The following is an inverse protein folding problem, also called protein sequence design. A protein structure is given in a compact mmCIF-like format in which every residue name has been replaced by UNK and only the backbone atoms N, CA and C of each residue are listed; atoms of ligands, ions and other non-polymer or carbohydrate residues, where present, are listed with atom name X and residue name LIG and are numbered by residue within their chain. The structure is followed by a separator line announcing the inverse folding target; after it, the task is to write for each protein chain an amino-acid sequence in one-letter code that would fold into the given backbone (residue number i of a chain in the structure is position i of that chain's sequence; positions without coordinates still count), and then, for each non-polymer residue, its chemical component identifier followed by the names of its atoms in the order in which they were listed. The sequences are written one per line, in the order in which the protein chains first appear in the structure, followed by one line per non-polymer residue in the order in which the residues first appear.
data_IF_938222477950
#
_entry.id   IF_938222477950
#
_cell.length_a   1.000
_cell.length_b   1.000
_cell.length_c   1.000
_cell.angle_alpha   90.00
_cell.angle_beta   90.00
_cell.angle_gamma   90.00
#
_symmetry.space_group_name_H-M   'P 1'
#
loop_
_entity.id
_entity.type
_entity.pdbx_description
1 polymer ?
#
# COMPACT_ATOMS: atom_id res chain seq x y z
N UNK A 1 43.21 -32.53 7.08
CA UNK A 1 42.42 -31.51 5.65
C UNK A 1 42.98 -29.97 5.86
N UNK A 2 43.13 -29.56 4.51
CA UNK A 2 44.22 -28.42 4.83
C UNK A 2 43.15 -27.12 5.34
N UNK A 3 43.35 -26.40 5.78
CA UNK A 3 42.70 -25.13 6.42
C UNK A 3 42.02 -24.40 4.86
N UNK A 4 42.77 -24.14 4.30
CA UNK A 4 42.33 -23.79 2.61
C UNK A 4 40.87 -24.94 1.89
N UNK A 5 40.91 -26.33 2.50
CA UNK A 5 40.35 -27.11 1.38
C UNK A 5 38.65 -26.89 2.33
N UNK A 6 39.08 -26.67 3.98
CA UNK A 6 37.31 -26.32 4.67
C UNK A 6 36.68 -25.07 4.17
N UNK A 7 37.69 -24.06 3.74
CA UNK A 7 36.88 -22.64 3.59
C UNK A 7 36.33 -22.91 2.43
N UNK A 8 37.19 -23.56 1.07
CA UNK A 8 36.27 -24.11 -0.07
C UNK A 8 35.11 -24.83 0.39
N UNK A 9 34.86 -25.46 1.23
CA UNK A 9 33.90 -26.51 1.45
C UNK A 9 33.04 -25.25 1.97
N UNK A 10 33.51 -24.96 2.73
CA UNK A 10 32.37 -23.98 3.30
C UNK A 10 31.76 -22.83 2.23
N UNK A 11 32.83 -22.39 1.60
CA UNK A 11 31.99 -21.53 0.12
C UNK A 11 30.86 -21.85 -1.06
N UNK A 12 31.48 -23.72 -0.61
CA UNK A 12 30.61 -24.31 -1.92
C UNK A 12 29.06 -24.60 -1.05
N UNK A 13 29.16 -25.19 0.31
CA UNK A 13 28.51 -25.29 1.06
C UNK A 13 27.26 -24.00 1.05
N UNK A 14 27.64 -22.66 1.27
CA UNK A 14 26.93 -21.53 1.49
C UNK A 14 25.99 -21.18 -0.24
N UNK A 15 26.91 -21.66 -0.90
CA UNK A 15 26.60 -21.13 -2.25
C UNK A 15 25.34 -22.92 -2.47
N UNK A 16 25.43 -23.69 -2.20
CA UNK A 16 24.36 -24.55 -2.42
C UNK A 16 22.99 -24.82 -1.16
N UNK A 17 23.20 -23.76 0.03
CA UNK A 17 22.28 -23.54 0.95
C UNK A 17 21.21 -22.87 0.32
N UNK A 18 20.02 -23.24 0.74
CA UNK A 18 18.41 -22.53 0.11
C UNK A 18 18.50 -21.47 0.49
N UNK A 19 18.37 -20.04 -0.70
CA UNK A 19 17.81 -18.85 -0.19
C UNK A 19 17.02 -18.98 1.17
N UNK A 20 17.05 -18.16 2.30
CA UNK A 20 15.98 -18.13 3.13
C UNK A 20 15.08 -17.77 3.15
N UNK A 21 13.85 -18.73 3.23
CA UNK A 21 12.18 -18.12 3.60
C UNK A 21 12.11 -16.91 3.98
N UNK A 22 11.99 -15.98 3.23
CA UNK A 22 12.25 -14.34 3.49
C UNK A 22 10.32 -14.34 3.48
N UNK A 23 9.55 -13.80 4.10
CA UNK A 23 8.42 -12.55 3.93
C UNK A 23 8.61 -11.62 3.31
N UNK A 24 8.08 -10.91 2.64
CA UNK A 24 8.23 -9.45 2.06
C UNK A 24 8.49 -8.60 2.91
N UNK A 25 8.31 -8.41 4.37
CA UNK A 25 8.58 -7.51 4.91
C UNK A 25 9.86 -7.40 6.08
N UNK A 26 10.20 -9.28 5.64
CA UNK A 26 11.90 -9.77 6.32
C UNK A 26 12.89 -9.15 5.74
N UNK A 27 12.76 -9.71 4.01
CA UNK A 27 13.14 -9.15 2.52
C UNK A 27 13.10 -7.53 2.92
N UNK A 28 12.44 -6.84 3.09
CA UNK A 28 12.76 -5.30 3.13
C UNK A 28 13.68 -4.92 4.13
N UNK A 29 13.15 -5.28 5.20
CA UNK A 29 13.99 -5.22 6.25
C UNK A 29 15.65 -6.21 6.44
N UNK A 30 15.78 -6.73 5.57
CA UNK A 30 17.42 -7.05 5.39
C UNK A 30 17.76 -6.23 4.05
N UNK A 31 17.31 -6.41 3.32
CA UNK A 31 18.12 -5.71 1.93
C UNK A 31 17.82 -4.49 1.40
N UNK A 32 16.29 -3.82 1.66
CA UNK A 32 16.27 -2.54 1.02
C UNK A 32 16.71 -1.46 1.75
N UNK A 33 16.87 -0.60 0.95
CA UNK A 33 17.38 1.11 1.41
C UNK A 33 16.31 2.19 0.58
N UNK A 34 15.98 2.67 1.31
CA UNK A 34 15.12 4.07 0.97
C UNK A 34 16.18 5.15 -0.14
N UNK A 35 16.03 5.75 -1.45
CA UNK A 35 16.48 6.35 -1.98
C UNK A 35 16.47 8.24 -0.91
N UNK A 36 16.97 9.00 -1.04
CA UNK A 36 16.72 10.10 -0.35
C UNK A 36 15.85 11.06 -1.50
N UNK A 37 16.23 10.78 -2.78
CA UNK A 37 15.39 11.22 -3.74
C UNK A 37 14.00 11.14 -4.10
N UNK A 38 13.80 9.84 -3.22
CA UNK A 38 12.03 9.74 -3.14
C UNK A 38 10.86 10.83 -2.18
N UNK A 39 11.63 11.44 -1.97
CA UNK A 39 11.06 12.18 -0.11
C UNK A 39 11.09 11.79 1.02
N UNK A 40 11.50 10.38 1.50
CA UNK A 40 12.12 9.92 2.56
C UNK A 40 13.07 10.11 3.18
N UNK A 41 13.58 10.25 4.15
CA UNK A 41 14.62 9.78 4.64
C UNK A 41 15.54 8.81 4.17
N UNK A 42 16.57 9.08 3.20
CA UNK A 42 17.19 8.08 3.11
C UNK A 42 17.61 6.99 4.31
N UNK A 43 18.26 5.81 4.16
CA UNK A 43 18.40 4.91 4.86
C UNK A 43 18.14 3.50 4.67
N UNK A 44 17.95 2.27 6.15
CA UNK A 44 17.31 1.16 5.76
C UNK A 44 16.30 0.77 5.90
N UNK A 45 15.50 0.94 5.46
CA UNK A 45 14.08 -0.07 5.72
C UNK A 45 13.88 -0.37 6.81
N UNK A 46 13.01 -0.12 7.54
CA UNK A 46 12.75 -0.88 8.94
C UNK A 46 11.05 -0.89 9.27
N UNK A 47 10.29 -1.60 8.80
CA UNK A 47 8.88 -1.91 9.11
C UNK A 47 8.48 -1.63 10.51
N UNK A 48 9.37 -2.28 11.37
CA UNK A 48 8.84 -1.67 13.03
C UNK A 48 8.19 -0.27 12.47
N UNK A 49 8.88 0.89 11.92
CA UNK A 49 8.18 2.25 11.72
C UNK A 49 7.07 2.48 11.44
N UNK A 50 6.37 1.64 10.36
CA UNK A 50 5.72 1.37 9.55
C UNK A 50 4.65 0.47 10.08
N UNK A 51 4.05 -0.50 11.94
CA UNK A 51 3.89 -1.51 11.83
C UNK A 51 2.54 -1.92 11.20
N UNK A 52 1.58 -1.00 10.56
CA UNK A 52 0.73 -1.51 10.29
C UNK A 52 0.75 -1.92 8.66
N UNK A 53 2.05 -1.81 8.39
CA UNK A 53 2.36 -2.11 6.81
C UNK A 53 3.08 -3.85 6.88
N UNK A 54 2.98 -4.24 7.69
CA UNK A 54 3.87 -5.56 8.37
C UNK A 54 3.11 -6.73 7.96
N UNK A 55 1.42 -7.01 8.49
CA UNK A 55 1.18 -8.07 7.90
C UNK A 55 0.65 -8.10 6.27
N UNK A 56 0.32 -6.52 5.97
CA UNK A 56 -0.08 -6.63 4.23
C UNK A 56 1.40 -7.45 3.48
N UNK A 57 2.25 -6.92 3.78
CA UNK A 57 3.93 -7.10 3.19
C UNK A 57 3.57 -8.73 3.13
N UNK A 58 3.21 -9.02 4.36
CA UNK A 58 3.41 -10.76 4.65
C UNK A 58 2.05 -11.16 3.51
N UNK A 59 1.26 -10.92 3.62
CA UNK A 59 0.13 -11.85 2.91
C UNK A 59 0.61 -11.83 1.46
N UNK A 60 1.84 -10.56 0.94
CA UNK A 60 1.94 -10.87 -0.64
C UNK A 60 2.64 -12.00 -0.79
N UNK A 61 3.61 -12.03 -0.03
CA UNK A 61 4.06 -13.31 -0.59
C UNK A 61 3.73 -14.32 0.24
N UNK A 62 2.53 -14.65 0.82
CA UNK A 62 1.81 -15.86 1.65
C UNK A 62 1.44 -17.05 0.65
N UNK A 63 2.05 -17.80 0.07
CA UNK A 63 1.60 -19.02 -0.92
C UNK A 63 -0.30 -18.47 -1.09
N UNK A 64 -0.69 -19.15 0.50
CA UNK A 64 -2.42 -19.43 -0.04
C UNK A 64 -3.38 -17.96 -0.37
N UNK A 65 -2.49 -16.71 -0.58
CA UNK A 65 -2.91 -15.53 -1.14
C UNK A 65 -2.91 -15.17 -2.58
N UNK A 66 -3.61 -15.14 -2.97
CA UNK A 66 -3.97 -14.89 -4.73
C UNK A 66 -3.07 -13.05 -5.04
N UNK A 67 -4.51 -12.80 -4.16
CA UNK A 67 -5.07 -11.22 -4.39
C UNK A 67 -5.07 -10.29 -2.71
N UNK A 68 -4.50 -9.41 -2.80
CA UNK A 68 -4.41 -8.19 -1.76
C UNK A 68 -5.09 -7.08 -2.35
N UNK A 69 -5.86 -6.50 -1.25
CA UNK A 69 -6.43 -5.44 -1.91
C UNK A 69 -6.16 -4.22 -0.65
N UNK A 70 -5.87 -3.10 -0.50
CA UNK A 70 -5.37 -2.11 0.24
C UNK A 70 -6.06 -0.87 0.46
N UNK A 71 -7.19 -0.99 0.82
CA UNK A 71 -8.34 0.45 1.22
C UNK A 71 -7.80 1.55 2.08
N UNK A 72 -6.83 2.75 1.95
CA UNK A 72 -6.44 3.16 2.95
C UNK A 72 -6.56 5.03 2.65
N UNK A 73 -6.03 5.16 3.85
CA UNK A 73 -5.40 6.89 3.76
C UNK A 73 -4.33 7.17 2.73
N UNK A 74 -4.22 8.54 2.48
CA UNK A 74 -3.26 8.61 1.67
C UNK A 74 -1.88 9.25 2.61
N UNK A 75 -0.87 9.02 1.80
CA UNK A 75 0.25 9.23 2.22
C UNK A 75 0.54 8.27 3.61
N UNK A 76 0.31 6.92 3.41
CA UNK A 76 0.68 6.24 4.38
C UNK A 76 1.64 5.08 3.82
N UNK A 77 2.61 5.18 2.89
CA UNK A 77 3.83 4.72 2.39
C UNK A 77 3.50 3.48 1.19
N UNK A 78 1.88 3.41 0.68
CA UNK A 78 1.64 2.11 -0.13
C UNK A 78 2.58 2.08 -1.11
N UNK A 79 3.17 3.26 -2.10
CA UNK A 79 4.21 2.89 -3.29
C UNK A 79 5.24 2.13 -2.51
N UNK A 80 5.96 2.83 -1.49
CA UNK A 80 6.83 1.67 -1.08
C UNK A 80 7.06 0.47 -0.81
N UNK A 81 5.80 0.22 0.54
CA UNK A 81 6.03 -0.90 1.23
C UNK A 81 4.84 -1.86 0.22
N UNK A 82 4.26 -1.35 -0.57
CA UNK A 82 3.33 -3.00 -1.03
C UNK A 82 3.76 -2.86 -2.59
N UNK A 83 4.34 -2.11 -3.30
CA UNK A 83 4.67 -1.96 -4.48
C UNK A 83 5.95 -1.98 -5.06
N UNK A 84 6.72 -1.22 -4.51
CA UNK A 84 8.00 -1.42 -4.58
C UNK A 84 8.98 -2.57 -4.25
N UNK A 85 8.73 -2.61 -2.61
CA UNK A 85 9.17 -3.91 -1.97
C UNK A 85 8.80 -4.84 -2.34
N UNK A 86 7.45 -4.97 -3.32
CA UNK A 86 7.30 -6.26 -4.04
C UNK A 86 7.93 -6.46 -5.38
N UNK A 87 8.36 -5.91 -5.85
CA UNK A 87 8.96 -5.55 -6.98
C UNK A 87 11.08 -5.53 -6.51
N UNK A 88 11.39 -5.62 -5.97
CA UNK A 88 12.76 -6.14 -4.95
C UNK A 88 12.21 -7.03 -4.69
N UNK A 89 11.44 -7.57 -4.05
CA UNK A 89 11.49 -8.86 -3.53
C UNK A 89 11.45 -9.73 -5.31
N UNK A 90 10.33 -10.03 -5.88
CA UNK A 90 10.53 -10.33 -7.02
C UNK A 90 11.98 -10.37 -7.89
N UNK A 91 12.31 -8.85 -7.95
CA UNK A 91 13.43 -9.27 -8.61
C UNK A 91 14.63 -9.63 -8.21
N UNK A 92 15.13 -9.83 -6.98
CA UNK A 92 15.86 -10.41 -6.26
C UNK A 92 16.18 -11.95 -5.28
N UNK A 93 15.02 -12.14 -5.14
CA UNK A 93 14.42 -13.32 -4.43
C UNK A 93 13.62 -14.86 -5.39
N UNK A 94 12.84 -13.88 -5.73
CA UNK A 94 12.30 -15.38 -6.65
C UNK A 94 11.42 -14.43 -7.84
N UNK A 95 12.71 -13.84 -9.02
CA UNK A 95 12.11 -13.79 -10.36
C UNK A 95 11.56 -13.94 -10.83
N UNK A 96 10.45 -12.90 -11.78
CA UNK A 96 9.47 -13.35 -12.60
C UNK A 96 9.00 -12.53 -13.60
N UNK A 97 7.40 -12.36 -14.06
CA UNK A 97 7.32 -11.08 -14.93
C UNK A 97 6.29 -10.77 -13.95
N UNK A 98 6.56 -9.58 -14.08
CA UNK A 98 5.76 -8.39 -12.79
C UNK A 98 5.37 -7.03 -14.20
N UNK A 99 4.37 -7.00 -14.07
CA UNK A 99 3.12 -5.66 -14.93
C UNK A 99 2.53 -4.56 -13.51
N UNK A 100 3.26 -3.40 -13.35
CA UNK A 100 2.72 -2.30 -12.18
C UNK A 100 1.95 -1.53 -13.28
N UNK A 101 1.00 -1.38 -13.12
CA UNK A 101 -0.13 -0.46 -13.78
C UNK A 101 -0.63 0.86 -12.29
N UNK A 102 -0.27 1.98 -13.80
CA UNK A 102 -0.54 3.50 -12.86
C UNK A 102 -2.07 3.99 -13.46
N UNK A 103 -3.00 4.94 -13.24
CA UNK A 103 -3.79 5.44 -13.46
C UNK A 103 -3.34 6.21 -15.28
N UNK A 104 -2.14 6.24 -15.46
CA UNK A 104 -1.73 7.52 -16.58
C UNK A 104 -0.57 6.74 -16.73
N UNK A 105 -0.17 6.75 -18.48
CA UNK A 105 0.95 6.32 -18.47
C UNK A 105 2.39 7.55 -18.25
N UNK A 106 1.92 8.56 -18.47
CA UNK A 106 2.77 9.79 -17.31
C UNK A 106 3.40 9.30 -15.72
N UNK A 107 2.35 8.97 -14.95
CA UNK A 107 2.27 8.39 -13.67
C UNK A 107 3.31 7.24 -13.97
N UNK A 108 2.95 6.41 -14.63
CA UNK A 108 3.97 5.08 -14.98
C UNK A 108 5.47 5.56 -15.39
N UNK A 109 5.70 6.61 -15.88
CA UNK A 109 6.95 6.95 -16.15
C UNK A 109 7.73 7.63 -14.98
N UNK A 110 6.96 8.41 -14.21
CA UNK A 110 7.22 8.97 -13.32
C UNK A 110 7.57 7.55 -12.04
N UNK A 111 6.56 6.73 -12.04
CA UNK A 111 7.09 5.91 -11.32
C UNK A 111 8.48 4.82 -11.31
N UNK A 112 8.31 4.64 -13.14
CA UNK A 112 9.58 4.26 -13.33
C UNK A 112 11.29 5.22 -13.14
N UNK A 113 10.68 6.31 -13.24
CA UNK A 113 11.94 7.18 -13.21
C UNK A 113 12.54 7.43 -11.57
N UNK A 114 11.61 8.11 -10.98
CA UNK A 114 11.80 8.68 -10.05
C UNK A 114 11.47 8.47 -8.28
N UNK A 115 11.03 6.50 -8.72
CA UNK A 115 10.75 5.72 -7.36
C UNK A 115 11.46 4.77 -7.50
N UNK A 116 11.28 4.00 -9.32
CA UNK A 116 11.85 2.11 -8.97
C UNK A 116 13.40 2.32 -9.64
N UNK A 117 13.73 3.20 -10.42
CA UNK A 117 15.18 3.45 -10.56
C UNK A 117 16.02 3.40 -9.12
N UNK A 118 15.38 5.17 -8.68
CA UNK A 118 16.53 4.90 -7.42
C UNK A 118 16.40 4.12 -6.17
N UNK A 119 15.35 3.15 -6.38
CA UNK A 119 15.08 2.33 -5.00
C UNK A 119 16.59 1.21 -5.52
N UNK A 120 16.66 0.66 -7.31
CA UNK A 120 17.45 -0.24 -7.93
C UNK A 120 19.00 0.13 -7.70
N UNK A 121 19.37 1.75 -7.76
CA UNK A 121 20.59 2.09 -7.64
C UNK A 121 21.00 1.81 -6.15
N UNK A 122 20.06 2.18 -5.44
CA UNK A 122 20.28 2.56 -3.83
C UNK A 122 20.32 1.57 -2.82
N UNK A 123 19.89 -0.11 -3.50
CA UNK A 123 19.69 -1.11 -2.70
C UNK A 123 20.68 -2.18 -3.39
N UNK A 124 22.02 -2.62 -2.41
CA UNK A 124 22.85 -3.37 -3.18
C UNK A 124 22.54 -4.43 -3.55
N UNK A 125 21.53 -5.08 -3.03
CA UNK A 125 20.98 -6.43 -3.75
C UNK A 125 20.33 -6.56 -4.97
N UNK A 126 20.33 -4.97 -5.29
CA UNK A 126 19.47 -4.89 -6.63
C UNK A 126 19.97 -4.15 -7.72
N UNK A 127 21.10 -2.92 -7.43
CA UNK A 127 22.01 -2.56 -8.12
C UNK A 127 22.12 -3.27 -9.57
N UNK A 128 22.87 -4.16 -9.25
CA UNK A 128 22.98 -4.94 -11.01
C UNK A 128 22.29 -5.68 -11.34
N UNK A 129 21.10 -5.59 -11.16
CA UNK A 129 19.89 -6.45 -11.55
C UNK A 129 19.27 -5.97 -13.20
N UNK A 130 19.81 -4.36 -12.88
CA UNK A 130 19.08 -3.95 -14.08
C UNK A 130 20.20 -3.32 -15.26
N UNK A 131 20.53 -3.71 -16.20
CA UNK A 131 21.71 -3.19 -17.06
C UNK A 131 20.49 -2.33 -17.77
N UNK A 132 20.95 -0.34 -17.32
CA UNK A 132 20.46 0.64 -17.86
C UNK A 132 21.06 1.02 -19.40
N UNK A 133 23.13 0.45 -19.47
CA UNK A 133 23.32 0.90 -20.50
C UNK A 133 23.27 0.24 -21.49
N UNK A 134 22.89 -0.94 -21.35
CA UNK A 134 22.91 -2.00 -22.51
C UNK A 134 21.51 -2.05 -23.53
N UNK A 135 21.62 -0.99 -24.27
CA UNK A 135 20.61 -1.18 -25.81
C UNK A 135 19.84 -1.97 -26.32
N UNK A 136 20.68 -3.18 -26.43
CA UNK A 136 20.44 -4.73 -26.40
C UNK A 136 19.74 -5.53 -25.68
N UNK A 137 19.89 -5.03 -24.32
CA UNK A 137 18.79 -5.29 -23.34
C UNK A 137 17.35 -5.44 -23.09
N UNK A 138 17.00 -4.43 -24.41
CA UNK A 138 15.26 -4.39 -24.88
C UNK A 138 15.00 -3.40 -23.23
N UNK A 139 15.90 -2.65 -22.69
CA UNK A 139 15.17 -1.65 -21.45
C UNK A 139 14.49 -0.61 -22.27
N UNK A 140 13.74 0.01 -21.50
CA UNK A 140 13.21 0.91 -21.93
C UNK A 140 12.55 1.91 -20.78
N UNK A 141 12.28 3.15 -20.78
CA UNK A 141 12.10 3.79 -19.60
C UNK A 141 10.50 2.83 -18.73
N UNK A 142 9.55 2.12 -19.57
CA UNK A 142 8.26 1.14 -19.67
C UNK A 142 8.80 0.05 -19.41
N UNK A 143 9.91 -0.85 -19.73
CA UNK A 143 10.00 -2.03 -19.75
C UNK A 143 11.51 -2.53 -19.00
N UNK A 144 11.95 -2.81 -18.23
CA UNK A 144 13.04 -2.77 -17.37
C UNK A 144 13.07 -5.20 -17.40
N UNK A 145 14.04 -5.70 -18.51
CA UNK A 145 14.55 -6.53 -17.86
C UNK A 145 15.70 -6.87 -17.07
N UNK A 146 15.43 -7.88 -16.21
CA UNK A 146 16.39 -8.62 -15.11
C UNK A 146 16.83 -10.47 -15.21
N UNK A 147 17.77 -10.87 -14.71
CA UNK A 147 17.58 -12.28 -14.34
C UNK A 147 17.02 -13.12 -14.27
N UNK A 148 16.18 -13.74 -14.61
CA UNK A 148 14.92 -14.96 -14.68
C UNK A 148 13.24 -14.18 -14.64
N UNK A 149 13.60 -12.27 -15.14
CA UNK A 149 12.24 -11.95 -15.02
C UNK A 149 11.95 -10.57 -15.88
N UNK A 150 11.30 -9.54 -16.05
CA UNK A 150 11.23 -8.37 -16.42
C UNK A 150 9.83 -7.78 -14.94
N UNK A 151 10.32 -6.38 -15.36
CA UNK A 151 8.60 -5.67 -15.33
C UNK A 151 8.52 -4.77 -16.17
N UNK A 152 6.77 -4.68 -16.43
CA UNK A 152 6.51 -3.71 -16.68
C UNK A 152 5.71 -3.01 -16.79
N UNK A 153 5.72 -1.42 -17.01
CA UNK A 153 4.92 -0.31 -16.37
C UNK A 153 4.29 0.16 -17.40
N UNK A 154 2.51 0.41 -16.77
CA UNK A 154 1.91 0.52 -18.03
C UNK A 154 0.59 1.88 -17.30
N UNK A 155 0.30 2.40 -18.01
CA UNK A 155 -1.13 2.90 -17.86
C UNK A 155 -2.03 2.12 -17.91
N UNK A 156 -3.10 2.04 -16.96
CA UNK A 156 -4.47 1.76 -17.18
C UNK A 156 -5.34 1.85 -18.70
N UNK A 157 -5.49 2.86 -19.21
CA UNK A 157 -5.72 3.35 -20.66
C UNK A 157 -4.63 2.69 -21.68
N UNK A 158 -3.75 1.50 -21.63
CA UNK A 158 -3.11 1.38 -22.42
C UNK A 158 -3.71 -0.08 -22.67
N UNK A 159 -4.99 -0.47 -23.89
CA UNK A 159 -5.04 -1.90 -24.02
C UNK A 159 -4.13 -3.19 -24.48
N UNK A 160 -3.52 -2.50 -25.51
CA UNK A 160 -1.87 -3.56 -25.81
C UNK A 160 -1.16 -3.99 -24.85
N UNK A 161 -0.80 -3.22 -23.99
CA UNK A 161 0.42 -3.83 -22.72
C UNK A 161 -0.55 -4.79 -21.68
N UNK A 162 -1.87 -4.22 -21.69
CA UNK A 162 -2.63 -4.69 -20.78
C UNK A 162 -2.76 -6.60 -21.37
N UNK A 163 -2.62 -6.64 -22.73
CA UNK A 163 -3.14 -8.15 -23.57
C UNK A 163 -1.41 -9.16 -23.65
N UNK A 164 -0.49 -8.18 -23.80
CA UNK A 164 0.51 -8.35 -24.34
C UNK A 164 1.23 -9.93 -23.94
N UNK A 165 0.85 -10.51 -22.85
CA UNK A 165 2.09 -11.38 -21.96
C UNK A 165 1.23 -11.96 -20.98
N UNK A 166 1.67 -13.26 -20.19
CA UNK A 166 1.24 -13.93 -19.06
C UNK A 166 2.38 -13.17 -17.99
N UNK A 167 1.68 -12.84 -16.91
CA UNK A 167 2.47 -12.68 -16.10
C UNK A 167 2.41 -12.74 -14.59
N UNK A 168 3.14 -12.98 -13.66
CA UNK A 168 3.20 -13.90 -12.23
C UNK A 168 2.09 -12.42 -11.43
N UNK A 169 3.06 -11.80 -11.31
CA UNK A 169 2.58 -10.40 -10.16
C UNK A 169 1.73 -9.42 -10.99
N UNK A 170 1.08 -8.69 -10.72
CA UNK A 170 0.16 -7.85 -11.37
C UNK A 170 0.24 -6.38 -9.57
N UNK A 171 0.68 -5.95 -10.15
CA UNK A 171 0.53 -4.47 -8.91
C UNK A 171 -0.44 -3.73 -9.72
N UNK A 172 -1.36 -3.14 -8.87
CA UNK A 172 -2.33 -1.97 -9.17
C UNK A 172 -2.57 -0.83 -8.40
N UNK A 173 -2.03 0.37 -8.78
CA UNK A 173 -1.61 1.59 -7.95
C UNK A 173 -2.57 2.31 -8.61
N UNK A 174 -3.37 3.31 -7.13
CA UNK A 174 -4.83 4.15 -7.06
C UNK A 174 -6.07 3.47 -8.56
N UNK A 175 -6.67 2.63 -7.74
CA UNK A 175 -7.69 1.72 -9.50
C UNK A 175 -8.76 2.53 -8.95
N UNK A 176 -9.20 3.45 -8.29
CA UNK A 176 -10.31 4.35 -8.27
C UNK A 176 -10.19 5.47 -9.13
N UNK A 177 -8.68 5.67 -9.81
CA UNK A 177 -8.49 6.35 -10.58
C UNK A 177 -8.62 5.93 -12.43
N UNK A 178 -8.66 4.75 -12.34
CA UNK A 178 -8.87 3.92 -13.50
C UNK A 178 -9.84 4.37 -14.62
N UNK A 179 -9.79 4.77 -15.89
CA UNK A 179 -11.02 4.65 -16.20
C UNK A 179 -11.94 3.20 -16.37
N UNK A 180 -12.99 3.83 -16.79
CA UNK A 180 -14.18 2.88 -16.72
C UNK A 180 -13.58 1.45 -18.02
N UNK A 181 -12.84 1.67 -18.80
CA UNK A 181 -12.66 0.83 -19.89
C UNK A 181 -11.12 1.45 -20.29
N UNK A 182 -10.13 0.65 -20.95
CA UNK A 182 -9.26 0.55 -21.51
C UNK A 182 -9.47 0.73 -23.13
N UNK A 183 -9.63 1.81 -23.57
CA UNK A 183 -10.26 2.36 -24.76
C UNK A 183 -11.69 1.63 -25.05
N UNK A 184 -11.78 0.58 -26.15
CA UNK A 184 -12.78 0.00 -26.20
C UNK A 184 -12.93 -1.46 -25.88
N UNK A 185 -12.11 -2.01 -25.22
CA UNK A 185 -12.12 -3.58 -24.50
C UNK A 185 -12.48 -3.73 -23.22
N UNK A 186 -12.92 -2.86 -22.46
CA UNK A 186 -13.61 -3.46 -20.97
C UNK A 186 -12.79 -2.93 -20.17
N UNK A 187 -12.75 -3.24 -18.67
CA UNK A 187 -12.13 -3.07 -17.70
C UNK A 187 -10.57 -3.46 -17.58
N UNK A 188 -9.50 -2.63 -16.80
CA UNK A 188 -8.12 -2.51 -17.32
C UNK A 188 -7.97 -3.26 -16.27
N UNK A 189 -8.35 -3.28 -15.08
CA UNK A 189 -7.77 -4.34 -14.21
C UNK A 189 -8.47 -5.65 -14.67
N UNK A 190 -9.66 -5.80 -14.95
CA UNK A 190 -9.93 -7.32 -15.43
C UNK A 190 -9.42 -8.09 -16.91
N UNK A 191 -8.83 -6.88 -17.54
CA UNK A 191 -7.58 -7.18 -18.56
C UNK A 191 -6.50 -7.67 -18.32
N UNK A 192 -5.85 -7.17 -17.04
CA UNK A 192 -4.96 -7.45 -16.93
C UNK A 192 -4.61 -8.56 -16.41
N UNK A 193 -5.99 -8.98 -14.95
CA UNK A 193 -5.93 -10.00 -14.09
C UNK A 193 -6.03 -11.18 -14.72
N UNK A 194 -6.57 -11.09 -16.27
CA UNK A 194 -6.75 -12.39 -17.24
C UNK A 194 -5.15 -12.87 -17.53
N UNK A 195 -4.21 -12.05 -16.95
CA UNK A 195 -2.87 -12.79 -17.62
C UNK A 195 -1.86 -13.23 -16.82
N UNK A 196 -2.92 -13.50 -15.16
CA UNK A 196 -2.20 -14.02 -14.35
C UNK A 196 -2.44 -15.77 -14.34
N UNK A 197 -3.82 -15.91 -15.01
CA UNK A 197 -4.27 -16.81 -14.73
C UNK A 197 -3.08 -18.21 -15.62
N UNK A 198 -2.03 -17.89 -16.14
CA UNK A 198 -1.10 -19.04 -16.73
C UNK A 198 -0.29 -19.67 -15.01
N UNK A 199 0.51 -18.44 -14.36
CA UNK A 199 0.22 -19.11 -12.79
C UNK A 199 -0.49 -19.40 -11.78
N UNK A 200 0.08 -20.92 -11.42
CA UNK A 200 -0.44 -21.34 -10.12
C UNK A 200 -0.70 -20.66 -8.77
N UNK A 201 1.02 -19.58 -9.06
CA UNK A 201 1.65 -18.97 -7.96
C UNK A 201 1.06 -17.35 -7.95
N UNK A 202 0.17 -17.19 -8.70
CA UNK A 202 0.14 -15.75 -9.51
C UNK A 202 -0.66 -14.47 -8.16
N UNK A 203 0.31 -13.46 -7.82
CA UNK A 203 -0.31 -12.42 -7.27
C UNK A 203 -0.92 -11.19 -7.88
N UNK A 204 -2.12 -10.38 -6.94
CA UNK A 204 -2.86 -9.68 -7.50
C UNK A 204 -2.72 -8.45 -6.13
N UNK A 205 -1.98 -7.56 -6.17
CA UNK A 205 -2.45 -6.36 -5.18
C UNK A 205 -3.08 -5.12 -5.64
N UNK A 206 -4.21 -5.27 -5.21
CA UNK A 206 -4.90 -3.15 -5.45
C UNK A 206 -4.60 -2.93 -4.88
N UNK A 207 -4.17 -1.28 -5.02
CA UNK A 207 -4.39 -0.31 -3.68
C UNK A 207 -4.75 0.88 -4.01
N UNK A 208 -5.94 1.85 -3.27
CA UNK A 208 -6.21 2.75 -3.95
C UNK A 208 -6.36 3.33 -2.26
N UNK A 209 -6.52 4.92 -2.57
CA UNK A 209 -7.27 6.07 -1.33
C UNK A 209 -8.75 5.62 -2.15
N UNK A 210 -9.91 5.42 -1.41
CA UNK A 210 -11.34 5.48 -2.02
C UNK A 210 -11.96 6.91 -2.26
N UNK A 211 -13.14 6.91 -2.71
CA UNK A 211 -13.34 7.96 -3.59
C UNK A 211 -14.89 8.17 -3.25
N UNK A 212 -15.95 7.87 -4.26
CA UNK A 212 -17.60 8.20 -3.75
C UNK A 212 -17.89 7.06 -3.21
N UNK A 213 -18.96 6.70 -2.35
CA UNK A 213 -19.59 5.08 -2.23
C UNK A 213 -20.32 4.68 -2.92
N UNK A 214 -20.34 3.56 -3.19
CA UNK A 214 -20.76 2.83 -4.48
C UNK A 214 -20.48 3.03 -5.66
N UNK A 215 -19.35 3.93 -6.08
CA UNK A 215 -18.62 3.79 -7.36
C UNK A 215 -17.17 3.72 -6.96
N UNK A 216 -16.69 3.75 -6.25
CA UNK A 216 -15.54 3.12 -5.51
C UNK A 216 -14.74 2.28 -5.73
N UNK A 217 -13.98 1.84 -6.78
CA UNK A 217 -13.11 0.25 -7.13
C UNK A 217 -12.85 -0.30 -6.11
N UNK A 218 -12.16 0.42 -5.53
CA UNK A 218 -10.91 -0.06 -4.42
C UNK A 218 -12.49 -0.54 -2.67
N UNK A 219 -13.37 0.15 -2.69
CA UNK A 219 -14.52 -0.06 -1.88
C UNK A 219 -15.14 -1.44 -2.29
N UNK A 220 -15.47 -1.43 -3.62
CA UNK A 220 -16.36 -2.64 -3.91
C UNK A 220 -15.10 -4.59 -3.80
N UNK A 221 -13.50 -4.14 -4.17
CA UNK A 221 -12.64 -5.06 -3.94
C UNK A 221 -12.65 -5.08 -2.52
N UNK A 222 -12.49 -4.21 -1.65
CA UNK A 222 -12.46 -4.65 0.08
C UNK A 222 -13.47 -5.22 0.30
N UNK A 223 -14.45 -4.81 -0.16
CA UNK A 223 -15.82 -5.21 0.29
C UNK A 223 -16.17 -7.03 0.09
N UNK A 224 -16.07 -7.14 -0.98
CA UNK A 224 -15.13 -8.49 -1.39
C UNK A 224 -14.52 -9.56 -0.67
N UNK A 225 -13.53 -9.13 -0.02
CA UNK A 225 -12.61 -9.67 0.53
C UNK A 225 -12.38 -9.45 2.31
N UNK A 226 -11.71 -10.67 2.71
CA UNK A 226 -11.71 -10.78 4.49
C UNK A 226 -12.15 -9.71 5.05
N UNK A 227 -11.92 -8.18 4.53
CA UNK A 227 -12.41 -6.42 5.50
C UNK A 227 -12.03 -7.13 6.47
N UNK A 228 -9.91 -6.59 7.00
CA UNK A 228 -9.72 -6.78 7.90
C UNK A 228 -8.96 -5.25 8.32
N UNK A 229 -9.53 -4.84 9.62
CA UNK A 229 -8.89 -3.50 9.80
C UNK A 229 -7.93 -3.67 10.67
N UNK A 230 -6.98 -2.35 10.85
CA UNK A 230 -6.29 -2.43 11.65
C UNK A 230 -6.35 -2.29 13.23
N UNK A 231 -6.14 -2.85 14.14
CA UNK A 231 -6.74 -3.00 15.46
C UNK A 231 -5.61 -2.63 16.36
N UNK A 232 -5.72 -1.88 16.98
CA UNK A 232 -4.19 -1.36 18.38
C UNK A 232 -5.11 -1.64 19.78
N UNK A 233 -4.29 -2.77 20.55
CA UNK A 233 -4.24 -2.59 21.78
C UNK A 233 -4.73 -1.43 22.79
N UNK A 234 -5.79 -1.19 23.52
CA UNK A 234 -5.78 -0.23 24.70
C UNK A 234 -4.87 -0.32 25.38
N UNK A 235 -4.04 0.89 26.01
CA UNK A 235 -2.65 1.08 26.76
C UNK A 235 -3.03 0.60 28.12
N UNK A 236 -4.93 1.09 28.44
CA UNK A 236 -5.23 0.94 29.89
C UNK A 236 -5.65 -0.60 30.16
N UNK A 237 -6.69 -1.21 29.26
CA UNK A 237 -7.29 -2.41 29.23
C UNK A 237 -6.92 -3.87 28.09
N UNK A 238 -5.87 -3.25 27.51
CA UNK A 238 -5.02 -4.06 26.30
C UNK A 238 -6.52 -4.40 25.11
N UNK A 239 -7.41 -4.42 25.42
CA UNK A 239 -8.30 -4.77 24.06
C UNK A 239 -8.32 -4.16 23.20
N UNK A 240 -8.13 -4.80 22.06
CA UNK A 240 -7.80 -4.53 20.73
C UNK A 240 -9.05 -3.82 20.16
N UNK A 241 -8.98 -2.42 19.29
CA UNK A 241 -10.12 -1.71 18.60
C UNK A 241 -9.48 -1.07 17.60
N UNK A 242 -10.14 -0.85 16.37
CA UNK A 242 -10.06 0.41 14.98
C UNK A 242 -9.51 1.77 16.14
N UNK A 243 -9.14 2.50 15.00
CA UNK A 243 -8.81 3.74 15.23
C UNK A 243 -9.81 4.23 14.88
N UNK A 244 -11.20 5.05 15.18
CA UNK A 244 -12.00 5.76 14.57
C UNK A 244 -12.12 7.04 15.11
N UNK A 245 -12.12 8.10 13.97
CA UNK A 245 -12.30 9.00 13.95
C UNK A 245 -13.39 9.40 14.93
N UNK A 246 -14.33 8.99 15.41
CA UNK A 246 -15.48 9.40 16.48
C UNK A 246 -14.51 9.33 17.99
N UNK A 247 -13.95 8.66 18.13
CA UNK A 247 -13.35 8.58 19.61
C UNK A 247 -11.99 9.16 19.83
N UNK A 248 -11.76 10.31 18.73
CA UNK A 248 -10.64 11.31 19.11
C UNK A 248 -11.40 12.42 19.56
N UNK A 249 -11.09 13.32 20.52
CA UNK A 249 -10.91 14.31 21.15
C UNK A 249 -10.01 15.14 21.15
N UNK A 250 -10.35 16.63 20.53
CA UNK A 250 -9.31 17.30 20.72
C UNK A 250 -9.97 18.66 21.29
N UNK A 251 -8.80 19.97 21.52
CA UNK A 251 -9.69 21.11 22.30
C UNK A 251 -8.76 21.89 21.44
N UNK A 252 -9.10 22.93 21.26
CA UNK A 252 -9.05 24.56 20.01
C UNK A 252 -8.92 25.46 21.05
N UNK A 253 -7.62 26.47 21.32
CA UNK A 253 -7.58 27.77 22.16
C UNK A 253 -8.44 28.69 21.05
N UNK A 254 -8.69 29.91 22.27
CA UNK A 254 -9.25 31.44 21.45
C UNK A 254 -8.27 31.49 20.36
N UNK A 255 -7.19 31.38 19.88
CA UNK A 255 -6.72 31.26 18.08
C UNK A 255 -6.84 30.56 17.40
N UNK A 256 -7.79 29.50 17.86
CA UNK A 256 -7.97 28.47 16.86
C UNK A 256 -7.10 27.27 16.62
N UNK A 257 -6.25 27.71 17.82
CA UNK A 257 -4.71 26.39 17.35
C UNK A 257 -5.13 25.11 18.02
N UNK A 258 -4.95 23.87 18.17
CA UNK A 258 -5.19 22.82 18.67
C UNK A 258 -4.20 23.01 20.26
N UNK A 259 -5.13 22.82 21.32
CA UNK A 259 -4.39 22.49 22.13
C UNK A 259 -4.06 21.09 22.79
N UNK A 260 -4.57 20.00 22.53
CA UNK A 260 -4.59 18.76 23.16
C UNK A 260 -5.45 17.74 22.14
N UNK A 261 -4.87 16.95 21.92
CA UNK A 261 -5.84 15.89 20.70
C UNK A 261 -5.28 14.48 21.82
N UNK A 262 -6.40 14.10 22.26
CA UNK A 262 -6.54 12.73 23.03
C UNK A 262 -7.69 11.49 22.32
N UNK A 263 -7.67 10.75 22.82
CA UNK A 263 -8.33 9.40 22.31
C UNK A 263 -9.18 8.28 23.50
N UNK A 264 -10.18 8.47 23.42
CA UNK A 264 -11.38 7.45 24.04
C UNK A 264 -11.13 6.14 23.62
N UNK A 265 -10.73 5.20 24.44
CA UNK A 265 -10.61 3.71 24.77
C UNK A 265 -12.82 3.04 24.17
N UNK A 266 -12.99 2.70 23.35
CA UNK A 266 -14.28 1.99 22.87
C UNK A 266 -15.01 1.08 24.18
N UNK A 267 -13.69 0.60 24.64
CA UNK A 267 -14.16 -0.58 25.52
C UNK A 267 -14.37 -0.13 26.86
N UNK A 268 -12.69 0.99 27.59
CA UNK A 268 -13.18 1.14 28.80
C UNK A 268 -13.18 2.27 29.21
N UNK A 269 -13.51 3.58 28.46
CA UNK A 269 -13.58 4.89 27.80
C UNK A 269 -12.19 5.63 29.07
N UNK A 270 -11.16 5.16 28.76
CA UNK A 270 -10.10 5.34 29.34
C UNK A 270 -9.69 6.62 28.35
N UNK A 271 -9.03 7.59 28.57
CA UNK A 271 -8.65 8.47 27.95
C UNK A 271 -6.71 8.51 27.48
N UNK A 272 -6.16 8.86 26.64
CA UNK A 272 -5.04 8.50 26.45
C UNK A 272 -4.54 9.26 25.42
N UNK A 273 -2.96 10.03 25.82
CA UNK A 273 -2.47 11.14 24.49
C UNK A 273 -1.99 10.18 23.31
N UNK A 274 -2.04 10.95 22.43
CA UNK A 274 -1.28 10.00 21.11
C UNK A 274 -0.01 9.40 21.38
N UNK A 275 1.11 9.87 21.74
CA UNK A 275 1.95 8.84 22.07
C UNK A 275 2.00 8.05 23.04
N UNK A 276 1.33 7.60 24.28
CA UNK A 276 0.81 6.26 24.71
C UNK A 276 -0.12 5.84 23.65
N UNK A 277 -0.89 5.95 22.71
CA UNK A 277 -1.40 4.91 21.70
C UNK A 277 -0.51 4.68 20.61
N UNK A 278 0.65 4.94 20.01
CA UNK A 278 1.29 5.38 19.61
C UNK A 278 2.54 4.07 20.29
N UNK A 279 2.73 4.22 21.73
CA UNK A 279 3.70 3.00 21.84
C UNK A 279 3.26 1.54 22.03
N UNK A 280 1.96 1.30 21.66
CA UNK A 280 1.51 -0.14 21.33
C UNK A 280 0.82 -0.36 19.95
N UNK A 281 1.58 0.37 19.10
CA UNK A 281 1.58 0.18 17.44
C UNK A 281 2.09 -1.29 17.38
N UNK A 282 3.28 -1.47 17.92
CA UNK A 282 4.25 -2.71 17.53
C UNK A 282 3.17 -3.74 17.70
N UNK A 283 2.52 -3.72 19.04
CA UNK A 283 1.15 -4.69 18.96
C UNK A 283 -0.44 -4.97 18.50
N UNK A 284 -0.37 -3.95 17.58
CA UNK A 284 -1.38 -4.10 16.70
C UNK A 284 -1.37 -5.01 15.50
N UNK A 285 -2.75 -5.55 15.02
CA UNK A 285 -2.90 -6.45 14.08
C UNK A 285 -4.10 -5.92 13.68
N UNK A 286 -4.05 -6.81 12.10
CA UNK A 286 -5.26 -6.79 11.40
C UNK A 286 -6.28 -7.74 11.86
N UNK A 287 -7.50 -7.37 11.88
CA UNK A 287 -8.93 -8.49 12.60
C UNK A 287 -9.87 -8.16 11.63
N UNK A 288 -9.74 -9.81 10.98
CA UNK A 288 -10.70 -9.98 9.78
C UNK A 288 -12.04 -10.04 10.05
N UNK A 289 -13.18 -9.32 9.44
CA UNK A 289 -14.43 -9.32 9.90
C UNK A 289 -15.10 -10.76 9.66
N UNK A 290 -14.38 -10.92 7.94
CA UNK A 290 -14.73 -12.33 7.06
C UNK A 290 -13.42 -13.45 7.02
N UNK A 291 -12.58 -14.00 7.79
CA UNK A 291 -11.64 -14.67 7.85
C UNK A 291 -11.65 -15.57 7.08
N UNK A 292 -12.34 -16.56 6.29
CA UNK A 292 -12.76 -17.41 5.12
C UNK A 292 -13.20 -16.74 3.78
N UNK A 293 -12.92 -15.72 3.57
CA UNK A 293 -12.58 -15.45 2.38
C UNK A 293 -11.06 -15.43 1.53
N UNK A 294 -10.90 -15.86 0.27
CA UNK A 294 -9.96 -15.87 -0.11
C UNK A 294 -8.89 -14.75 -0.53
N UNK A 295 -10.17 -13.92 -1.05
CA UNK A 295 -9.04 -12.36 -1.19
C UNK A 295 -9.01 -11.77 0.53
N UNK A 296 -7.36 -11.31 0.77
CA UNK A 296 -7.45 -10.36 1.77
C UNK A 296 -7.64 -9.00 1.28
N UNK A 297 -7.87 -8.21 2.26
CA UNK A 297 -8.37 -7.14 1.99
C UNK A 297 -8.18 -5.76 3.26
N UNK A 298 -7.22 -5.40 3.47
CA UNK A 298 -6.62 -4.58 4.20
C UNK A 298 -7.22 -2.83 4.61
N UNK A 299 -8.12 -2.48 5.69
CA UNK A 299 -8.30 -0.96 5.59
C UNK A 299 -6.99 -0.43 7.00
N UNK A 300 -6.86 0.63 6.65
CA UNK A 300 -6.18 1.67 7.58
C UNK A 300 -6.35 3.09 7.54
N UNK A 301 -6.82 3.61 8.51
CA UNK A 301 -6.51 5.44 8.29
C UNK A 301 -5.30 6.27 9.14
N UNK A 302 -5.49 7.35 8.41
CA UNK A 302 -4.54 8.23 9.00
C UNK A 302 -4.12 8.19 10.41
N UNK A 303 -5.06 8.05 11.43
CA UNK A 303 -4.81 7.30 12.90
C UNK A 303 -3.25 6.62 13.08
N UNK A 304 -3.84 5.55 12.19
CA UNK A 304 -2.58 4.53 12.56
C UNK A 304 -1.02 5.18 12.29
N UNK A 305 -1.07 6.59 11.86
CA UNK A 305 0.25 6.96 10.90
C UNK A 305 1.38 7.20 12.36
N UNK A 306 2.22 6.73 11.47
CA UNK A 306 3.61 7.26 12.69
C UNK A 306 4.35 8.27 12.01
N UNK A 307 4.13 8.98 11.36
CA UNK A 307 4.74 9.86 9.46
C UNK A 307 4.31 11.41 10.14
N UNK A 308 3.64 11.15 10.87
CA UNK A 308 2.34 12.38 11.37
C UNK A 308 1.73 11.91 12.68
N UNK A 309 1.79 13.35 13.69
CA UNK A 309 0.84 13.41 14.39
C UNK A 309 -1.23 13.93 14.00
N UNK A 310 -1.76 13.59 15.24
CA UNK A 310 -3.21 13.33 15.00
C UNK A 310 -3.13 15.01 14.51
N UNK A 311 -2.49 16.22 15.33
CA UNK A 311 -3.04 17.42 15.06
C UNK A 311 -3.15 17.88 13.86
N UNK A 312 -2.28 17.48 12.96
CA UNK A 312 -2.42 17.63 11.20
C UNK A 312 -3.83 17.03 10.77
N UNK A 313 -4.35 16.05 11.06
CA UNK A 313 -5.60 15.37 10.86
C UNK A 313 -6.64 16.29 11.44
N UNK A 314 -6.46 16.90 13.23
CA UNK A 314 -7.71 17.45 13.34
C UNK A 314 -7.58 18.95 12.47
N UNK A 315 -6.30 19.80 12.18
CA UNK A 315 -6.40 20.84 11.58
C UNK A 315 -6.83 20.66 10.28
N UNK A 316 -6.62 19.73 9.24
CA UNK A 316 -7.32 19.32 7.86
C UNK A 316 -9.49 19.27 7.99
N UNK A 317 -9.44 18.62 9.63
CA UNK A 317 -10.61 18.65 9.65
C UNK A 317 -11.31 19.93 9.41
N UNK A 318 -10.55 20.38 11.07
CA UNK A 318 -11.26 21.64 10.88
C UNK A 318 -11.17 22.88 9.91
N UNK A 319 -10.50 22.53 9.17
CA UNK A 319 -10.56 23.59 7.74
C UNK A 319 -11.72 23.01 6.64
N UNK A 320 -12.32 21.82 6.86
CA UNK A 320 -12.90 20.85 5.91
C UNK A 320 -14.40 21.50 6.46
N UNK A 321 -14.09 21.66 8.00
CA UNK A 321 -15.55 21.46 8.49
C UNK A 321 -16.21 23.12 8.49
N UNK A 322 -15.30 24.05 8.80
CA UNK A 322 -15.79 25.45 8.35
C UNK A 322 -15.78 25.52 6.52
N UNK A 323 -15.55 24.83 5.99
CA UNK A 323 -15.71 25.28 4.05
C UNK A 323 -16.83 24.65 4.24
N UNK A 324 -17.62 23.44 4.94
CA UNK A 324 -18.70 23.28 4.59
C UNK A 324 -19.56 23.74 5.60
N UNK A 325 -19.44 24.29 6.51
CA UNK A 325 -20.36 25.00 6.89
C UNK A 325 -20.71 27.08 6.01
N UNK A 326 -19.32 26.66 5.26
CA UNK A 326 -19.59 27.95 4.22
C UNK A 326 -20.56 27.16 2.71
N UNK A 327 -20.62 26.07 2.63
CA UNK A 327 -21.49 25.29 1.49
C UNK A 327 -20.89 24.59 0.71
N UNK A 328 -19.17 24.69 1.06
CA UNK A 328 -18.02 24.00 0.27
C UNK A 328 -17.69 22.62 1.00
N UNK A 329 -18.58 21.34 0.19
CA UNK A 329 -18.51 20.09 0.15
C UNK A 329 -17.25 19.68 0.18
N UNK A 330 -16.41 20.06 -1.19
CA UNK A 330 -15.63 19.39 -1.74
C UNK A 330 -14.08 18.78 -0.91
N UNK A 331 -13.74 19.58 0.36
CA UNK A 331 -12.93 19.82 1.27
C UNK A 331 -13.35 18.24 2.44
N UNK A 332 -14.27 18.12 2.77
CA UNK A 332 -14.80 17.66 3.61
C UNK A 332 -14.58 16.34 3.25
N UNK A 333 -14.76 15.92 1.52
CA UNK A 333 -15.02 14.84 1.17
C UNK A 333 -13.77 14.22 0.74
N UNK A 334 -12.72 14.69 0.22
CA UNK A 334 -11.08 15.69 0.23
C UNK A 334 -10.58 14.50 1.88
N UNK A 335 -11.25 15.21 2.79
CA UNK A 335 -10.62 14.77 4.10
C UNK A 335 -11.24 13.22 4.53
N UNK A 336 -12.32 13.12 4.25
CA UNK A 336 -12.86 11.79 4.47
C UNK A 336 -12.02 10.69 3.68
N UNK A 337 -11.95 10.94 2.42
CA UNK A 337 -11.18 10.04 1.16
C UNK A 337 -9.50 9.77 2.02
N UNK A 338 -9.20 10.80 2.22
CA UNK A 338 -7.83 10.81 2.26
C UNK A 338 -7.23 10.87 3.75
N UNK A 339 -7.52 11.06 4.58
CA UNK A 339 -7.41 10.80 6.03
C UNK A 339 -8.16 9.41 6.87
N UNK A 340 -9.48 9.38 6.41
CA UNK A 340 -10.21 7.94 7.16
C UNK A 340 -10.05 7.16 5.98
N UNK A 341 -9.92 7.22 4.58
CA UNK A 341 -9.72 6.26 3.49
C UNK A 341 -11.07 5.17 3.72
N UNK A 342 -11.78 6.11 3.68
CA UNK A 342 -13.44 6.18 3.51
C UNK A 342 -13.84 6.69 2.16
N UNK A 343 -14.98 6.01 1.86
CA UNK A 343 -16.05 6.72 0.78
C UNK A 343 -16.52 7.70 1.31
N UNK A 344 -16.88 8.68 0.43
CA UNK A 344 -17.88 10.03 0.67
C UNK A 344 -19.08 9.34 -0.13
N UNK A 345 -20.23 9.35 0.93
CA UNK A 345 -21.67 9.33 0.98
C UNK A 345 -22.30 10.52 0.53
N UNK A 346 -22.21 10.73 -0.75
CA UNK A 346 -23.14 11.71 -1.53
C UNK A 346 -24.54 11.91 -0.83
N UNK A 347 -25.47 12.56 0.02
CA UNK A 347 -26.33 12.82 0.59
C UNK A 347 -27.32 13.24 -0.58
N UNK A 348 -27.72 12.54 -1.11
CA UNK A 348 -28.72 12.67 -1.95
C UNK A 348 -29.97 13.53 -1.48
N UNK A 349 -30.48 14.68 -2.46
CA UNK A 349 -31.49 15.52 -1.34
C UNK A 349 -32.60 14.34 -1.82
N UNK A 350 -33.23 14.10 -0.26
CA UNK A 350 -34.50 13.17 -0.95
C UNK A 350 -35.63 14.10 -1.26
N UNK A 351 -35.59 13.51 -2.71
CA UNK A 351 -37.03 14.01 -3.46
C UNK A 351 -38.62 14.35 -1.92
N UNK A 352 -38.81 15.38 -2.23
CA UNK A 352 -39.37 15.52 -1.04
C UNK A 352 -40.90 14.85 -1.42
N UNK A 353 -40.95 13.82 -0.90
CA UNK A 353 -43.03 13.15 -1.33
C UNK A 353 -43.80 14.49 -1.99
N UNK A 354 -43.38 15.37 -2.21
CA UNK A 354 -44.52 16.85 -2.86
C UNK A 354 -44.19 17.23 -4.10
N UNK A 355 -42.97 16.19 -4.44
CA UNK A 355 -42.65 16.47 -5.97
C UNK A 355 -42.64 15.49 -6.87
N UNK A 356 -43.38 14.43 -6.62
CA UNK A 356 -44.47 13.58 -7.01
C UNK A 356 -45.92 13.61 -6.96
#
# INVERSE_FOLDING_TARGET
MKRETIDLFNRIFKVLEPPPDLTLSQWADRYRRLSSESGSKGGKWNTEKAPWQREIMDAITDISVEKVVVMSAAQMGKTDAFLLNTIGYYMHYDPCTILCMQPTLSLAETMSKDRLMPMVRDTPALRDKINEKSRTAGNTIFKKAFPGGRITMTGANSPTELRSRPIRILLADEIDAYPPTAGAEGDPLILAGKRLTTYWNRKEVDTSTPTIKGASRIEMEYEHSTMEEWNVPCPSCGELQPLEWSNLIYKVDADGEIESTTYVCAKCGAVHTEVEWKEHFNEGRYVAKYPNRKVRGFHFNSLASTFFGWDKIVKGFIEADQALKKGNIELMKSWVNTELGQTWEEQGEKASKDDL
#
